data_IF_418000511834
#
_entry.id   IF_418000511834
#
_cell.length_a   1.000
_cell.length_b   1.000
_cell.length_c   1.000
_cell.angle_alpha   90.00
_cell.angle_beta   90.00
_cell.angle_gamma   90.00
#
_symmetry.space_group_name_H-M   'P 1'
#
loop_
_entity.id
_entity.type
_entity.pdbx_description
1 polymer ?
#
# COMPACT_ATOMS: atom_id res chain seq x y z
N UNK A 1 3.66 -0.64 2.24
CA UNK A 1 2.44 -1.31 2.12
C UNK A 1 2.80 -1.99 0.48
N UNK A 2 1.91 -3.04 0.54
CA UNK A 2 2.61 -4.31 -0.35
C UNK A 2 1.37 -5.36 -0.53
N UNK A 3 1.12 -5.49 -2.20
CA UNK A 3 0.64 -6.76 -3.00
C UNK A 3 1.08 -7.40 -2.83
N UNK A 4 0.94 -9.18 -2.36
CA UNK A 4 0.70 -10.06 -2.67
C UNK A 4 -0.23 -10.84 -3.41
N UNK A 5 0.43 -11.73 -4.46
CA UNK A 5 -0.60 -12.13 -5.93
C UNK A 5 -0.58 -13.72 -5.39
N UNK A 6 0.68 -14.72 -5.06
CA UNK A 6 0.31 -15.79 -4.82
C UNK A 6 -0.60 -16.53 -3.54
N UNK A 7 -1.07 -15.53 -2.74
CA UNK A 7 -1.78 -16.14 -1.69
C UNK A 7 -3.32 -15.82 -2.14
N UNK A 8 -3.79 -14.86 -2.80
CA UNK A 8 -5.04 -14.52 -2.79
C UNK A 8 -6.06 -15.34 -3.90
N UNK A 9 -6.84 -15.54 -3.10
CA UNK A 9 -8.03 -16.39 -3.37
C UNK A 9 -8.87 -16.16 -5.15
N UNK A 10 -9.05 -17.22 -5.50
CA UNK A 10 -9.30 -16.90 -6.79
C UNK A 10 -10.33 -15.87 -7.77
N UNK A 11 -10.79 -15.50 -6.74
CA UNK A 11 -11.70 -14.31 -7.15
C UNK A 11 -11.61 -12.76 -7.60
N UNK A 12 -9.76 -12.34 -6.07
CA UNK A 12 -9.06 -11.38 -5.72
C UNK A 12 -8.25 -11.67 -6.89
N UNK A 13 -7.33 -10.16 -6.89
CA UNK A 13 -6.39 -10.18 -7.64
C UNK A 13 -5.09 -10.19 -6.97
N UNK A 14 -5.55 -9.64 -5.68
CA UNK A 14 -4.33 -9.73 -4.79
C UNK A 14 -4.96 -9.73 -3.42
N UNK A 15 -3.97 -9.77 -2.13
CA UNK A 15 -3.82 -9.67 -1.12
C UNK A 15 -2.91 -8.58 -0.95
N UNK A 16 -3.67 -7.64 -0.08
CA UNK A 16 -2.86 -6.17 0.29
C UNK A 16 -2.64 -5.79 1.60
N UNK A 17 -1.31 -5.59 2.30
CA UNK A 17 -1.30 -5.65 3.11
C UNK A 17 -0.71 -3.62 3.83
N UNK A 18 -0.93 -3.39 4.72
CA UNK A 18 -0.51 -1.74 5.00
C UNK A 18 0.08 -2.17 6.11
N UNK A 19 0.94 -1.97 6.63
CA UNK A 19 2.23 -2.43 7.72
C UNK A 19 2.61 -1.37 8.21
N UNK A 20 2.82 -0.64 9.70
CA UNK A 20 2.78 0.64 10.50
C UNK A 20 4.75 0.27 11.38
N UNK A 21 5.36 0.59 11.29
CA UNK A 21 6.43 1.11 10.99
C UNK A 21 6.73 0.71 13.16
N UNK A 22 6.90 0.37 13.89
CA UNK A 22 7.08 0.52 15.28
C UNK A 22 8.49 0.22 15.77
N UNK A 23 9.09 1.11 16.59
CA UNK A 23 10.69 1.09 16.62
C UNK A 23 11.35 0.29 15.64
N UNK A 24 11.89 -0.92 15.68
CA UNK A 24 12.97 -1.49 14.69
C UNK A 24 12.03 -2.65 14.12
N UNK A 25 10.64 -3.28 14.36
CA UNK A 25 9.63 -3.92 13.79
C UNK A 25 8.88 -2.84 13.15
N UNK A 26 8.23 -3.89 12.19
CA UNK A 26 6.44 -3.52 11.20
C UNK A 26 5.51 -4.58 11.95
N UNK A 27 4.70 -3.87 11.95
CA UNK A 27 3.37 -4.47 12.60
C UNK A 27 1.94 -3.99 11.44
N UNK A 28 1.56 -5.45 11.09
CA UNK A 28 0.57 -5.11 9.68
C UNK A 28 -0.85 -5.07 10.76
N UNK A 29 -1.61 -3.77 9.99
CA UNK A 29 -2.28 -3.15 10.40
C UNK A 29 -3.87 -3.68 10.08
N UNK A 30 -3.52 -3.33 8.33
CA UNK A 30 -4.55 -3.65 7.38
C UNK A 30 -4.37 -4.78 6.53
N UNK A 31 -5.19 -5.54 6.14
CA UNK A 31 -4.96 -6.83 5.59
C UNK A 31 -6.77 -6.87 5.06
N UNK A 32 -6.08 -6.83 3.06
CA UNK A 32 -7.38 -6.60 2.52
C UNK A 32 -7.57 -7.48 0.72
N UNK A 33 -8.29 -7.40 0.68
CA UNK A 33 -8.51 -8.57 -0.21
C UNK A 33 -8.75 -7.58 -1.77
N UNK A 34 -8.05 -7.37 -2.78
CA UNK A 34 -8.27 -6.22 -3.66
C UNK A 34 -8.82 -7.33 -4.91
N UNK A 35 -9.90 -7.16 -5.39
CA UNK A 35 -10.36 -7.88 -7.19
C UNK A 35 -9.76 -7.19 -7.93
N UNK A 36 -9.33 -6.23 -8.01
CA UNK A 36 -8.22 -5.62 -9.28
C UNK A 36 -7.46 -4.64 -8.72
N UNK A 37 -6.53 -3.97 -9.30
CA UNK A 37 -5.04 -3.17 -9.54
C UNK A 37 -5.41 -1.85 -10.24
N UNK A 38 -6.86 -0.99 -9.73
CA UNK A 38 -7.10 0.13 -10.40
C UNK A 38 -6.97 1.14 -9.26
N UNK A 39 -6.81 2.48 -9.82
CA UNK A 39 -6.57 3.60 -8.69
C UNK A 39 -7.67 4.08 -8.13
N UNK A 40 -8.75 3.49 -8.71
CA UNK A 40 -10.15 3.59 -7.62
C UNK A 40 -10.60 2.65 -6.32
N UNK A 41 -10.08 1.50 -6.50
CA UNK A 41 -10.08 0.06 -5.99
C UNK A 41 -8.61 0.49 -4.54
N UNK A 42 -7.89 1.08 -4.57
CA UNK A 42 -6.92 1.37 -3.65
C UNK A 42 -6.94 2.97 -3.24
N UNK A 43 -7.97 3.75 -3.61
CA UNK A 43 -8.83 4.59 -3.20
C UNK A 43 -9.88 4.33 -2.18
N UNK A 44 -11.10 3.71 -2.43
CA UNK A 44 -11.31 2.76 -1.56
C UNK A 44 -10.86 2.07 -0.21
N UNK A 45 -9.91 1.47 -0.80
CA UNK A 45 -9.26 1.04 0.39
C UNK A 45 -8.43 2.24 1.49
N UNK A 46 -7.89 3.01 0.88
CA UNK A 46 -7.00 3.94 1.59
C UNK A 46 -8.09 5.10 2.31
N UNK A 47 -9.28 5.44 1.47
CA UNK A 47 -10.32 6.10 2.13
C UNK A 47 -10.71 5.43 3.45
N UNK A 48 -10.98 3.96 3.53
CA UNK A 48 -11.69 2.92 4.70
C UNK A 48 -10.91 2.97 5.78
N UNK A 49 -9.36 3.29 5.46
CA UNK A 49 -8.37 3.27 6.55
C UNK A 49 -8.23 4.92 7.14
N UNK A 50 -8.54 5.76 6.26
CA UNK A 50 -8.60 7.10 7.28
C UNK A 50 -9.95 7.22 7.62
N UNK A 51 -11.09 6.59 7.20
CA UNK A 51 -12.43 7.17 7.83
C UNK A 51 -12.11 6.36 9.23
N UNK A 52 -11.10 5.17 9.48
CA UNK A 52 -11.33 4.28 10.82
C UNK A 52 -10.16 5.29 11.47
N UNK A 53 -9.33 5.73 10.66
CA UNK A 53 -8.08 6.51 12.01
C UNK A 53 -8.79 8.03 12.09
N UNK A 54 -9.59 8.43 11.73
CA UNK A 54 -10.47 9.99 12.42
C UNK A 54 -11.49 8.95 13.37
N UNK A 55 -12.06 8.16 12.92
CA UNK A 55 -12.85 7.62 14.20
C UNK A 55 -12.43 7.42 15.38
N UNK A 56 -11.16 6.78 15.36
CA UNK A 56 -10.15 6.61 16.72
C UNK A 56 -8.79 7.84 17.14
N UNK A 57 -9.53 8.66 16.24
CA UNK A 57 -8.33 10.03 16.70
C UNK A 57 -6.92 10.06 16.29
N UNK A 58 -6.96 9.39 15.50
CA UNK A 58 -5.25 8.79 14.96
C UNK A 58 -4.92 9.92 13.62
N UNK A 59 -3.91 10.71 14.21
CA UNK A 59 -3.01 11.82 12.89
C UNK A 59 -2.18 10.99 12.04
N UNK A 60 -2.47 11.23 10.99
CA UNK A 60 -1.60 10.68 9.83
C UNK A 60 -0.81 11.73 8.98
N UNK A 61 0.44 12.49 9.87
CA UNK A 61 1.50 13.11 9.22
C UNK A 61 2.29 11.83 9.01
N UNK A 62 1.99 11.34 7.56
CA UNK A 62 2.84 9.86 7.08
C UNK A 62 3.66 10.24 6.12
N UNK A 63 4.61 9.48 5.96
CA UNK A 63 5.51 8.99 5.24
C UNK A 63 5.22 7.60 4.38
N UNK A 64 4.39 7.23 3.25
CA UNK A 64 4.22 6.52 2.80
C UNK A 64 5.06 5.70 1.98
N UNK A 65 5.70 4.21 2.50
CA UNK A 65 6.75 3.60 1.41
C UNK A 65 5.69 2.24 0.59
N UNK A 66 5.84 2.79 -0.52
CA UNK A 66 4.93 1.19 -1.32
C UNK A 66 5.95 0.82 -2.33
N UNK A 67 5.54 0.15 -3.77
CA UNK A 67 5.91 -0.20 -4.83
C UNK A 67 5.54 0.32 -5.77
N UNK A 68 6.26 0.43 -6.87
CA UNK A 68 5.90 1.08 -8.12
C UNK A 68 4.81 1.11 -8.94
N UNK A 69 3.81 0.93 -8.32
CA UNK A 69 2.64 0.48 -8.77
C UNK A 69 2.06 1.97 -8.77
N UNK A 70 2.00 2.71 -10.30
CA UNK A 70 1.91 3.76 -10.33
C UNK A 70 -0.19 4.08 -10.00
N UNK A 71 -0.93 2.75 -10.24
CA UNK A 71 -2.36 3.42 -9.90
C UNK A 71 -2.29 3.66 -7.76
N UNK A 72 -1.63 2.73 -7.08
CA UNK A 72 -1.55 3.09 -5.90
C UNK A 72 -0.97 4.36 -4.98
N UNK A 73 0.20 4.73 -6.29
CA UNK A 73 0.90 6.46 -5.89
C UNK A 73 -0.23 7.21 -6.20
N UNK A 74 -0.89 7.33 -7.38
CA UNK A 74 -1.82 8.26 -7.70
C UNK A 74 -3.20 8.21 -6.52
N UNK A 75 -3.37 6.91 -6.18
CA UNK A 75 -4.50 6.81 -4.74
C UNK A 75 -4.10 7.58 -3.66
N UNK A 76 -2.39 7.05 -3.66
CA UNK A 76 -1.87 7.90 -2.25
C UNK A 76 -2.33 9.44 -2.00
N UNK A 77 -2.19 9.99 -3.16
CA UNK A 77 -1.76 11.42 -3.24
C UNK A 77 -3.23 11.56 -3.47
N UNK A 78 -4.45 11.37 -4.31
CA UNK A 78 -5.73 11.57 -3.97
C UNK A 78 -6.72 11.62 -2.70
N UNK A 79 -6.07 10.34 -2.25
CA UNK A 79 -6.77 10.64 -0.29
C UNK A 79 -6.07 11.05 0.90
N UNK A 80 -4.84 10.90 0.53
CA UNK A 80 -3.41 11.36 1.33
C UNK A 80 -3.05 12.85 1.69
N UNK A 81 -3.48 13.27 0.34
CA UNK A 81 -2.91 14.58 -0.27
C UNK A 81 -1.73 14.76 -0.88
N UNK A 82 -0.99 15.74 -1.50
CA UNK A 82 0.45 16.29 -1.93
C UNK A 82 1.19 16.09 -0.72
N UNK A 83 1.00 16.54 0.41
CA UNK A 83 2.10 16.59 1.56
C UNK A 83 2.57 15.28 2.31
N UNK A 84 2.12 13.86 1.84
CA UNK A 84 2.46 12.81 2.40
C UNK A 84 3.56 12.54 1.48
N UNK A 85 5.15 12.52 2.23
CA UNK A 85 5.71 11.84 1.23
C UNK A 85 5.48 10.47 0.95
N UNK A 86 5.92 9.96 -0.30
CA UNK A 86 5.64 8.69 -0.79
C UNK A 86 6.95 7.99 -1.57
N UNK A 87 7.50 7.29 -0.91
CA UNK A 87 9.20 7.11 -0.96
C UNK A 87 8.89 5.43 -1.61
N UNK A 88 9.64 4.94 -2.64
CA UNK A 88 9.12 3.65 -3.68
C UNK A 88 10.14 2.99 -3.13
N UNK A 89 9.89 1.53 -2.76
CA UNK A 89 10.30 0.50 -1.92
C UNK A 89 11.75 -0.14 -2.85
N UNK A 90 12.38 0.27 -2.34
CA UNK A 90 14.17 0.28 -2.91
C UNK A 90 14.40 -1.64 -3.66
N UNK A 91 13.47 -2.42 -2.11
CA UNK A 91 13.35 -3.87 -2.71
C UNK A 91 13.27 -4.74 -3.51
N UNK A 92 11.54 -3.73 -3.78
CA UNK A 92 10.51 -4.17 -5.20
C UNK A 92 11.64 -3.58 -6.26
N UNK A 93 12.11 -2.41 -6.11
CA UNK A 93 13.35 -1.50 -7.14
C UNK A 93 13.91 -2.69 -8.00
N UNK A 94 14.80 -3.57 -6.28
CA UNK A 94 15.84 -4.73 -6.71
C UNK A 94 15.34 -6.38 -7.57
N UNK A 95 13.49 -6.46 -6.80
CA UNK A 95 12.65 -7.49 -7.82
C UNK A 95 12.60 -7.05 -9.37
N UNK A 96 12.01 -6.28 -9.30
CA UNK A 96 11.72 -5.49 -10.75
C UNK A 96 12.49 -4.89 -11.70
N UNK A 97 13.79 -4.83 -10.81
CA UNK A 97 15.26 -4.89 -12.34
C UNK A 97 16.70 -5.59 -11.68
N UNK A 98 16.55 -6.11 -10.99
CA UNK A 98 17.78 -7.39 -10.66
C UNK A 98 17.17 -8.62 -11.14
N UNK A 99 18.52 -8.60 -12.14
CA UNK A 99 19.12 -10.16 -12.65
C UNK A 99 18.32 -11.33 -13.20
N UNK A 100 17.98 -10.81 -14.32
CA UNK A 100 18.62 -12.23 -15.27
C UNK A 100 19.86 -12.55 -15.74
N UNK A 101 20.20 -12.82 -14.19
CA UNK A 101 21.60 -14.25 -14.23
C UNK A 101 21.12 -15.70 -14.94
N UNK A 102 20.85 -15.85 -15.79
CA UNK A 102 21.50 -17.15 -16.56
C UNK A 102 22.54 -16.90 -17.00
#
# INVERSE_FOLDING_TARGET
MDGTFSVAPRQFTQAYVISVPIGTTAISCVYALLTWKQQSIYEELLQAVVDKCQEYDLYHDTTVVTDFEKATLQAITSILGEHVSTQVCFYHLTQSTGAGSK
#
